data_IF_617162580482
#
_entry.id   IF_617162580482
#
_cell.length_a   1.000
_cell.length_b   1.000
_cell.length_c   1.000
_cell.angle_alpha   90.00
_cell.angle_beta   90.00
_cell.angle_gamma   90.00
#
_symmetry.space_group_name_H-M   'P 1'
#
loop_
_entity.id
_entity.type
_entity.pdbx_description
1 polymer ?
#
# COMPACT_ATOMS: atom_id res chain seq x y z
N UNK A 1 9.68 -14.90 27.03
CA UNK A 1 9.34 -14.63 25.72
C UNK A 1 10.13 -13.33 25.01
N UNK A 2 11.03 -13.26 23.96
CA UNK A 2 12.09 -11.79 23.92
C UNK A 2 11.30 -10.72 22.88
N UNK A 3 10.57 -9.71 23.66
CA UNK A 3 10.47 -8.80 22.72
C UNK A 3 11.42 -8.02 21.80
N UNK A 4 12.29 -8.50 20.73
CA UNK A 4 13.15 -7.75 20.17
C UNK A 4 12.57 -6.94 19.32
N UNK A 5 13.27 -5.61 19.10
CA UNK A 5 12.30 -4.35 18.44
C UNK A 5 13.75 -4.14 17.86
N UNK A 6 14.15 -4.26 16.15
CA UNK A 6 15.06 -3.64 15.22
C UNK A 6 15.29 -1.82 15.73
N UNK A 7 16.84 -2.05 15.53
CA UNK A 7 17.47 -0.56 15.56
C UNK A 7 16.15 0.56 15.46
N UNK A 8 16.16 0.43 13.60
CA UNK A 8 15.10 1.25 12.78
C UNK A 8 13.78 0.97 13.37
N UNK A 9 13.32 -0.03 13.58
CA UNK A 9 11.60 0.34 14.80
C UNK A 9 11.72 1.04 15.75
N UNK A 10 12.85 1.36 16.38
CA UNK A 10 12.59 1.49 17.77
C UNK A 10 12.77 3.65 17.42
N UNK A 11 13.55 3.68 16.42
CA UNK A 11 13.74 5.02 15.80
C UNK A 11 12.91 5.20 15.23
N UNK A 12 12.50 5.11 14.51
CA UNK A 12 10.90 5.19 14.07
C UNK A 12 9.93 5.71 15.04
N UNK A 13 9.72 4.29 16.39
CA UNK A 13 8.77 4.79 17.16
C UNK A 13 8.90 6.09 17.88
N UNK A 14 10.11 6.39 18.26
CA UNK A 14 10.92 7.83 18.83
C UNK A 14 10.44 9.12 17.81
N UNK A 15 10.89 8.77 16.91
CA UNK A 15 10.67 10.01 16.03
C UNK A 15 9.15 10.50 15.53
N UNK A 16 8.10 9.67 15.91
CA UNK A 16 6.28 9.26 15.54
C UNK A 16 5.90 10.24 17.20
N UNK A 17 6.57 9.73 17.78
CA UNK A 17 6.08 10.44 19.51
C UNK A 17 6.89 11.66 19.57
N UNK A 18 8.26 12.05 19.05
CA UNK A 18 8.66 13.67 18.90
C UNK A 18 8.19 14.12 18.14
N UNK A 19 7.46 13.87 16.78
CA UNK A 19 6.52 14.58 15.81
C UNK A 19 5.12 14.34 15.53
N UNK A 20 4.20 13.91 16.51
CA UNK A 20 2.89 14.02 16.36
C UNK A 20 2.31 14.18 15.09
N UNK A 21 2.56 15.50 14.51
CA UNK A 21 2.21 16.28 13.56
C UNK A 21 2.49 15.08 12.19
N UNK A 22 3.99 14.65 11.81
CA UNK A 22 4.03 13.72 10.69
C UNK A 22 3.15 12.86 10.51
N UNK A 23 1.97 12.27 11.24
CA UNK A 23 1.34 11.28 10.88
C UNK A 23 -0.13 11.93 9.61
N UNK A 24 -0.05 13.39 10.13
CA UNK A 24 -0.99 14.20 9.44
C UNK A 24 -0.71 14.45 7.99
N UNK A 25 1.14 14.53 8.01
CA UNK A 25 1.54 14.81 6.56
C UNK A 25 2.07 13.67 5.51
N UNK A 26 2.01 12.40 6.59
CA UNK A 26 2.03 11.06 6.17
C UNK A 26 0.80 11.01 5.36
N UNK A 27 -0.20 10.84 6.03
CA UNK A 27 -1.77 10.98 5.17
C UNK A 27 -1.86 11.79 3.80
N UNK A 28 -1.58 12.58 4.06
CA UNK A 28 -1.33 13.91 2.95
C UNK A 28 -0.57 13.32 2.08
N UNK A 29 0.34 13.24 1.95
CA UNK A 29 1.60 12.65 1.61
C UNK A 29 1.00 11.27 0.42
N UNK A 30 0.26 10.55 1.57
CA UNK A 30 -0.48 9.11 1.14
C UNK A 30 -1.48 9.23 0.15
N UNK A 31 -2.20 10.20 0.55
CA UNK A 31 -3.62 10.30 -0.78
C UNK A 31 -2.92 11.50 -1.96
N UNK A 32 -1.64 11.79 -1.71
CA UNK A 32 -1.40 12.62 -2.99
C UNK A 32 -1.37 11.76 -4.44
N UNK A 33 -0.16 10.51 -4.16
CA UNK A 33 0.51 9.61 -5.18
C UNK A 33 0.03 8.03 -5.31
N UNK A 34 -0.87 7.51 -3.93
CA UNK A 34 -1.31 6.04 -3.64
C UNK A 34 -2.74 5.93 -3.73
N UNK A 35 -3.29 6.70 -2.44
CA UNK A 35 -4.74 6.57 -2.80
C UNK A 35 -5.14 6.96 -3.68
N UNK A 36 -6.04 6.30 -4.20
CA UNK A 36 -6.72 6.61 -5.80
C UNK A 36 -8.69 6.38 -5.90
N UNK A 37 -8.58 6.95 -5.71
CA UNK A 37 -10.20 6.92 -5.84
C UNK A 37 -10.27 6.42 -7.40
N UNK A 38 -11.47 5.18 -7.68
CA UNK A 38 -11.75 4.42 -8.68
C UNK A 38 -12.99 5.24 -9.15
N UNK A 39 -13.07 5.23 -10.23
CA UNK A 39 -14.72 5.28 -11.05
C UNK A 39 -14.97 4.15 -11.13
N UNK A 40 -16.61 3.98 -10.31
CA UNK A 40 -16.78 2.80 -10.93
C UNK A 40 -17.32 2.01 -11.84
N UNK A 41 -17.77 3.19 -13.21
CA UNK A 41 -17.75 2.64 -14.41
C UNK A 41 -16.68 2.22 -15.04
N UNK A 42 -15.18 2.71 -14.97
CA UNK A 42 -13.92 2.11 -14.94
C UNK A 42 -13.90 1.08 -14.64
N UNK A 43 -13.79 0.21 -13.41
CA UNK A 43 -14.02 -0.63 -12.77
C UNK A 43 -14.87 -1.65 -13.61
N UNK A 44 -15.99 -1.55 -13.72
CA UNK A 44 -17.28 -1.89 -14.28
C UNK A 44 -16.59 -2.55 -15.67
N UNK A 45 -16.14 -1.60 -16.65
CA UNK A 45 -15.58 -1.74 -17.71
C UNK A 45 -14.41 -2.90 -17.74
N UNK A 46 -13.36 -2.82 -16.51
CA UNK A 46 -11.94 -3.82 -16.36
C UNK A 46 -12.61 -5.37 -15.95
N UNK A 47 -13.66 -5.21 -14.92
CA UNK A 47 -14.37 -6.41 -14.52
C UNK A 47 -15.30 -7.16 -15.95
N UNK A 48 -15.65 -6.69 -17.09
CA UNK A 48 -16.49 -7.11 -18.01
C UNK A 48 -15.13 -7.19 -18.99
N UNK A 49 -14.27 -6.57 -18.99
CA UNK A 49 -13.17 -7.11 -20.17
C UNK A 49 -12.03 -8.26 -19.08
N UNK A 50 -12.44 -8.61 -18.16
CA UNK A 50 -11.34 -9.61 -17.77
C UNK A 50 -10.70 -10.81 -18.81
N UNK A 51 -9.73 -11.31 -18.73
CA UNK A 51 -9.36 -12.53 -19.63
C UNK A 51 -8.94 -13.77 -18.45
N UNK A 52 -9.42 -14.60 -18.27
CA UNK A 52 -8.62 -15.96 -17.70
C UNK A 52 -7.39 -16.03 -17.99
N UNK A 53 -6.64 -15.84 -16.84
CA UNK A 53 -4.93 -15.72 -16.89
C UNK A 53 -4.66 -16.72 -16.91
N UNK A 54 -3.78 -17.68 -17.74
CA UNK A 54 -3.55 -18.95 -17.27
C UNK A 54 -2.11 -18.64 -15.98
N UNK A 55 -2.30 -19.60 -15.38
CA UNK A 55 -1.95 -20.00 -13.85
C UNK A 55 -0.55 -19.70 -13.76
N UNK A 56 0.35 -19.90 -15.13
CA UNK A 56 1.71 -19.59 -15.05
C UNK A 56 2.38 -18.95 -16.40
N UNK A 57 2.62 -17.79 -17.00
CA UNK A 57 2.64 -17.10 -18.17
C UNK A 57 3.83 -17.81 -19.15
N UNK A 58 4.49 -18.25 -18.59
CA UNK A 58 6.23 -19.13 -19.14
C UNK A 58 5.37 -20.68 -19.87
N UNK A 59 3.94 -20.99 -19.21
CA UNK A 59 4.37 -22.44 -19.22
C UNK A 59 3.94 -22.60 -20.98
N UNK A 60 4.97 -23.42 -21.72
CA UNK A 60 4.68 -23.81 -23.25
C UNK A 60 3.92 -24.85 -22.65
N UNK A 61 2.70 -25.28 -23.58
CA UNK A 61 1.95 -26.43 -23.16
C UNK A 61 2.94 -27.74 -23.82
#
# INVERSE_FOLDING_TARGET
MYHYKSDATQFLDQLMAEHPEMEAERLANRNLLWDVALDPQEQAGFEAAAVAKKPYTYYQD
#
